data_IF_156655046220
#
_entry.id   IF_156655046220
#
_cell.length_a   1.000
_cell.length_b   1.000
_cell.length_c   1.000
_cell.angle_alpha   90.00
_cell.angle_beta   90.00
_cell.angle_gamma   90.00
#
_symmetry.space_group_name_H-M   'P 1'
#
loop_
_entity.id
_entity.type
_entity.pdbx_description
1 polymer ?
#
# COMPACT_ATOMS: atom_id res chain seq x y z
N UNK A 1 -10.84 -12.14 5.67
CA UNK A 1 -9.93 -11.17 5.58
C UNK A 1 -9.43 -10.34 4.66
N UNK A 2 -9.43 -9.08 4.89
CA UNK A 2 -9.83 -7.84 4.22
C UNK A 2 -7.96 -7.89 3.06
N UNK A 3 -8.15 -8.22 1.93
CA UNK A 3 -6.94 -7.60 1.46
C UNK A 3 -6.63 -5.98 1.08
N UNK A 4 -5.60 -5.39 0.91
CA UNK A 4 -5.01 -4.40 0.87
C UNK A 4 -3.33 -4.13 -0.21
N UNK A 5 -3.80 -3.21 -0.96
CA UNK A 5 -2.42 -2.85 -1.51
C UNK A 5 -1.81 -1.43 -1.16
N UNK A 6 -1.07 -1.29 -0.60
CA UNK A 6 -0.45 0.04 0.21
C UNK A 6 0.31 0.63 -0.96
N UNK A 7 0.46 1.66 -1.31
CA UNK A 7 0.97 3.02 -1.93
C UNK A 7 2.46 3.22 -0.96
N UNK A 8 3.71 3.41 -1.97
CA UNK A 8 5.31 3.69 -0.59
C UNK A 8 4.95 5.09 -0.11
N UNK A 9 4.05 6.21 -0.38
CA UNK A 9 4.13 6.86 0.69
C UNK A 9 3.56 6.44 1.99
N UNK A 10 2.52 5.36 2.08
CA UNK A 10 1.70 5.40 3.43
C UNK A 10 2.29 4.02 3.54
N UNK A 11 3.32 3.21 2.98
CA UNK A 11 4.71 2.56 3.58
C UNK A 11 5.60 3.38 4.71
N UNK A 12 6.08 4.58 3.94
CA UNK A 12 7.17 5.64 3.98
C UNK A 12 6.15 6.25 5.73
N UNK A 13 5.37 6.31 5.56
CA UNK A 13 4.11 6.69 6.78
C UNK A 13 4.89 5.60 7.73
N UNK A 14 4.44 4.35 7.58
CA UNK A 14 4.35 3.22 8.37
C UNK A 14 5.75 2.85 8.99
N UNK A 15 6.87 2.94 8.70
CA UNK A 15 8.16 2.52 8.61
C UNK A 15 9.21 3.76 9.04
N UNK A 16 8.65 4.62 8.12
CA UNK A 16 10.03 5.92 8.66
C UNK A 16 9.71 6.90 9.15
N UNK A 17 8.53 7.76 9.05
CA UNK A 17 7.67 8.53 9.22
C UNK A 17 7.15 8.59 10.83
N UNK A 18 6.94 7.17 11.01
CA UNK A 18 5.80 6.99 12.33
C UNK A 18 4.69 7.90 12.86
N UNK A 19 4.06 7.79 11.20
CA UNK A 19 2.58 9.29 11.39
C UNK A 19 1.19 8.25 11.89
N UNK A 20 0.73 9.19 13.16
CA UNK A 20 -0.25 8.81 13.90
C UNK A 20 -1.03 8.06 13.07
N UNK A 21 -1.74 8.85 11.94
CA UNK A 21 -2.71 8.37 10.96
C UNK A 21 -2.62 6.83 10.25
N UNK A 22 -1.87 6.32 10.64
CA UNK A 22 -1.09 4.81 10.21
C UNK A 22 -1.28 4.13 11.24
N UNK A 23 -1.70 4.46 12.32
CA UNK A 23 -1.47 3.36 14.06
C UNK A 23 -2.47 2.54 14.40
N UNK A 24 -3.55 2.74 13.45
CA UNK A 24 -5.02 1.68 13.34
C UNK A 24 -4.38 0.49 12.09
N UNK A 25 -3.65 0.59 11.07
CA UNK A 25 -3.02 -0.08 10.25
C UNK A 25 -2.53 -0.52 10.48
N UNK A 26 -1.23 0.03 11.11
CA UNK A 26 0.27 -0.83 11.80
C UNK A 26 -0.39 -1.79 13.01
N UNK A 27 -1.43 -1.63 13.90
CA UNK A 27 -2.00 -2.80 14.29
C UNK A 27 -2.54 -3.56 13.83
N UNK A 28 -3.52 -3.49 12.71
CA UNK A 28 -4.15 -3.91 11.37
C UNK A 28 -3.11 -5.40 11.46
N UNK A 29 -1.77 -4.86 10.74
CA UNK A 29 -0.86 -5.49 9.85
C UNK A 29 -0.72 -6.43 11.26
N UNK A 30 -0.45 -5.88 12.47
CA UNK A 30 0.68 -6.52 13.66
C UNK A 30 -0.66 -7.80 14.46
N UNK A 31 -1.94 -7.75 14.21
CA UNK A 31 -3.13 -8.73 14.41
C UNK A 31 -3.40 -9.41 13.62
N UNK A 32 -2.58 -9.66 11.81
CA UNK A 32 -3.21 -10.64 10.76
C UNK A 32 -4.26 -9.61 10.09
N UNK A 33 -5.15 -9.05 11.13
CA UNK A 33 -6.81 -8.67 10.94
C UNK A 33 -7.09 -8.06 9.11
N UNK A 34 -5.66 -7.56 8.61
CA UNK A 34 -5.65 -7.74 7.07
C UNK A 34 -4.52 -8.30 6.59
N UNK A 35 -4.85 -8.67 4.95
CA UNK A 35 -3.47 -9.13 4.43
C UNK A 35 -3.15 -7.99 3.09
N UNK A 36 -1.62 -7.66 3.49
CA UNK A 36 -0.78 -6.70 2.97
C UNK A 36 -0.18 -7.67 1.58
N UNK A 37 -0.69 -7.31 0.20
CA UNK A 37 -0.02 -7.86 -1.10
C UNK A 37 0.37 -6.97 -1.87
N UNK A 38 1.46 -7.16 -2.19
CA UNK A 38 2.18 -6.79 -2.85
C UNK A 38 3.20 -7.63 -3.84
N UNK A 39 3.84 -6.68 -5.12
CA UNK A 39 4.71 -7.76 -6.10
C UNK A 39 6.00 -7.28 -5.62
N UNK A 40 7.23 -7.92 -6.06
CA UNK A 40 8.73 -7.69 -6.30
C UNK A 40 8.94 -6.61 -6.41
N UNK A 41 8.37 -6.20 -8.02
CA UNK A 41 8.84 -4.41 -8.05
C UNK A 41 8.36 -3.15 -7.40
N UNK A 42 7.21 -3.52 -6.60
CA UNK A 42 6.40 -2.62 -5.48
C UNK A 42 7.59 -2.56 -4.66
N UNK A 43 8.34 -3.49 -4.15
CA UNK A 43 9.62 -3.64 -3.05
C UNK A 43 10.41 -2.81 -3.69
N UNK A 44 10.82 -3.13 -4.83
CA UNK A 44 12.37 -2.66 -5.63
C UNK A 44 11.94 -1.18 -5.99
N UNK A 45 10.60 -0.74 -6.25
CA UNK A 45 10.33 1.03 -5.82
C UNK A 45 10.60 1.43 -4.50
N UNK A 46 9.73 0.26 -3.67
CA UNK A 46 10.45 1.11 -2.14
C UNK A 46 12.25 1.36 -1.74
N UNK A 47 13.05 0.59 -2.45
CA UNK A 47 14.25 0.45 -2.35
C UNK A 47 14.71 1.61 -2.97
N UNK A 48 14.58 1.66 -4.01
CA UNK A 48 14.79 2.73 -5.17
C UNK A 48 14.46 3.90 -4.01
N UNK A 49 13.43 4.35 -3.68
CA UNK A 49 12.79 5.86 -2.89
C UNK A 49 13.35 5.90 -1.48
N UNK A 50 13.70 4.84 -1.12
CA UNK A 50 14.43 4.69 0.39
C UNK A 50 16.02 5.51 0.37
N UNK A 51 16.63 4.83 -0.77
CA UNK A 51 17.95 5.55 -1.45
C UNK A 51 17.74 7.04 -1.65
N UNK A 52 16.72 8.09 -1.58
CA UNK A 52 16.89 9.58 -2.43
C UNK A 52 17.23 10.07 -0.51
N UNK A 53 17.98 10.88 -1.06
CA UNK A 53 19.52 11.95 0.06
C UNK A 53 18.48 12.60 0.78
N UNK A 54 17.09 12.86 0.91
CA UNK A 54 16.22 13.24 1.84
C UNK A 54 15.99 12.39 3.13
N UNK A 55 15.21 10.98 2.36
CA UNK A 55 14.70 9.86 2.70
C UNK A 55 16.02 9.22 3.81
N UNK A 56 17.18 8.50 3.02
CA UNK A 56 18.11 8.76 3.50
C UNK A 56 18.77 9.21 4.97
N UNK A 57 18.64 10.53 4.88
CA UNK A 57 19.01 11.45 6.15
C UNK A 57 17.98 10.50 6.92
N UNK A 58 16.93 10.23 6.79
CA UNK A 58 15.81 10.23 8.14
C UNK A 58 16.03 8.84 8.96
N UNK A 59 16.33 8.03 8.21
CA UNK A 59 16.42 6.49 8.54
C UNK A 59 17.83 6.48 9.87
N UNK A 60 17.52 5.39 10.35
CA UNK A 60 18.50 5.06 11.87
C UNK A 60 19.67 4.61 11.14
N UNK A 61 20.02 3.98 12.36
CA UNK A 61 21.75 2.73 11.72
C UNK A 61 21.35 2.20 10.85
N UNK A 62 20.02 1.30 11.16
CA UNK A 62 19.70 0.19 10.86
C UNK A 62 19.11 0.05 9.23
N UNK A 63 18.93 1.51 8.79
CA UNK A 63 19.04 1.92 7.49
C UNK A 63 17.37 1.26 6.32
N UNK A 64 17.81 1.55 5.50
CA UNK A 64 16.85 1.06 4.70
C UNK A 64 16.33 -0.27 4.38
N UNK A 65 17.55 -1.37 5.47
CA UNK A 65 17.18 -2.59 5.23
C UNK A 65 16.34 -3.20 6.38
N UNK A 66 16.03 -2.19 7.21
CA UNK A 66 15.22 -2.53 8.39
C UNK A 66 13.97 -2.12 7.70
N UNK A 67 13.69 -1.12 7.14
CA UNK A 67 11.78 -0.85 6.12
C UNK A 67 11.44 -1.86 5.26
N UNK A 68 12.54 -2.47 4.45
CA UNK A 68 12.46 -3.28 4.07
C UNK A 68 12.18 -4.78 4.43
N UNK A 69 13.13 -4.94 5.20
CA UNK A 69 12.79 -6.45 6.29
C UNK A 69 11.32 -5.83 7.00
N UNK A 70 10.57 -4.61 7.40
CA UNK A 70 9.51 -4.96 8.06
C UNK A 70 8.53 -4.98 6.83
N UNK A 71 8.53 -4.41 5.47
CA UNK A 71 7.85 -4.67 4.39
C UNK A 71 7.44 -6.39 3.84
N UNK A 72 8.62 -7.09 4.10
CA UNK A 72 8.91 -8.56 3.76
C UNK A 72 8.11 -9.17 4.69
N UNK A 73 8.04 -8.73 6.15
CA UNK A 73 7.33 -9.92 7.05
C UNK A 73 6.04 -9.77 7.30
N UNK A 74 5.20 -8.28 6.39
CA UNK A 74 3.77 -7.90 6.86
C UNK A 74 3.26 -8.31 4.85
N UNK A 75 4.22 -8.12 3.75
CA UNK A 75 3.07 -8.47 2.86
C UNK A 75 3.46 -10.23 2.45
N UNK A 76 2.36 -10.99 1.97
CA UNK A 76 1.59 -11.92 1.08
C UNK A 76 2.51 -10.83 -0.22
N UNK A 77 3.69 -12.05 -1.05
CA UNK A 77 4.04 -11.50 -1.81
C UNK A 77 2.97 -12.14 -3.43
N UNK A 78 3.25 -11.29 -4.47
CA UNK A 78 2.34 -11.82 -5.37
C UNK A 78 2.92 -11.59 -6.72
N UNK A 79 2.44 -12.42 -7.49
CA UNK A 79 3.07 -11.86 -9.05
C UNK A 79 2.23 -10.47 -9.66
N UNK A 80 2.95 -10.60 -10.46
CA UNK A 80 2.48 -8.61 -11.29
C UNK A 80 1.28 -9.14 -11.89
N UNK A 81 0.66 -8.41 -11.57
CA UNK A 81 -1.00 -8.68 -12.47
C UNK A 81 -1.00 -8.04 -13.65
N UNK A 82 -1.70 -8.36 -14.35
CA UNK A 82 -1.92 -7.65 -16.02
C UNK A 82 -2.85 -6.24 -15.84
N UNK A 83 -2.21 -5.59 -16.65
CA UNK A 83 -2.65 -4.17 -16.82
C UNK A 83 -4.25 -4.05 -16.45
N UNK A 84 -5.02 -3.26 -16.09
CA UNK A 84 -6.06 -2.74 -15.90
C UNK A 84 -6.66 -1.91 -16.60
N UNK A 85 -8.21 -2.40 -16.94
CA UNK A 85 -8.86 -0.81 -17.68
C UNK A 85 -8.80 0.60 -17.06
N UNK A 86 -7.69 0.78 -16.16
CA UNK A 86 -7.99 1.84 -15.55
C UNK A 86 -6.46 2.63 -15.74
N UNK A 87 -6.28 3.48 -16.33
CA UNK A 87 -5.06 3.84 -16.51
C UNK A 87 -4.85 5.13 -15.57
N UNK A 88 -4.07 5.06 -14.35
CA UNK A 88 -3.38 5.99 -13.43
C UNK A 88 -2.67 6.99 -14.68
N UNK A 89 -2.70 8.50 -14.53
CA UNK A 89 -1.91 9.75 -14.83
C UNK A 89 -0.20 9.36 -14.50
N UNK A 90 0.22 8.92 -13.59
CA UNK A 90 1.32 8.62 -13.15
C UNK A 90 1.78 6.72 -13.61
N UNK A 91 2.42 6.70 -14.54
CA UNK A 91 3.09 5.58 -14.92
C UNK A 91 3.58 4.14 -13.39
N UNK A 92 4.07 5.05 -12.62
CA UNK A 92 4.73 4.53 -11.34
C UNK A 92 3.50 3.54 -10.40
N UNK A 93 2.59 4.34 -10.62
CA UNK A 93 1.72 4.26 -9.97
C UNK A 93 0.49 3.22 -10.03
N UNK A 94 0.84 2.73 -11.55
CA UNK A 94 -0.40 2.04 -12.68
C UNK A 94 -0.06 0.28 -11.86
N UNK A 95 0.72 -0.13 -11.38
CA UNK A 95 1.01 -1.51 -10.70
C UNK A 95 0.18 -1.83 -9.46
N UNK A 96 -0.04 -0.63 -8.62
CA UNK A 96 -0.81 -0.47 -7.66
C UNK A 96 -2.63 -0.87 -7.90
N UNK A 97 -2.80 -0.25 -8.79
CA UNK A 97 -3.95 0.19 -9.50
C UNK A 97 -4.04 -1.47 -9.74
N UNK A 98 -3.54 -2.38 -11.07
CA UNK A 98 -3.89 -2.99 -11.20
C UNK A 98 -3.36 -4.36 -10.81
N UNK A 99 -2.75 -4.73 -9.64
CA UNK A 99 -2.30 -5.64 -8.71
C UNK A 99 -3.93 -5.34 -7.54
N UNK A 100 -4.46 -3.98 -7.23
CA UNK A 100 -5.94 -3.87 -6.57
C UNK A 100 -6.79 -4.41 -7.39
N UNK A 101 -7.21 -4.19 -8.74
CA UNK A 101 -8.19 -4.46 -9.60
C UNK A 101 -7.99 -6.32 -9.18
N UNK A 102 -7.41 -6.88 -9.80
CA UNK A 102 -6.78 -8.26 -9.91
C UNK A 102 -7.30 -9.27 -8.88
N UNK A 103 -7.14 -8.49 -7.73
CA UNK A 103 -7.28 -9.21 -6.41
C UNK A 103 -8.55 -8.81 -5.48
N UNK A 104 -9.18 -7.39 -6.10
CA UNK A 104 -10.39 -6.88 -5.56
C UNK A 104 -10.26 -6.12 -3.98
N UNK A 105 -8.38 -5.75 -3.80
CA UNK A 105 -8.13 -5.43 -2.67
C UNK A 105 -8.92 -3.94 -2.58
N UNK A 106 -8.69 -3.45 -1.16
CA UNK A 106 -8.38 -1.90 -1.29
C UNK A 106 -7.45 -1.86 -1.74
N UNK A 107 -7.46 -0.38 -1.62
CA UNK A 107 -5.82 0.75 -1.81
C UNK A 107 -5.59 1.89 -1.17
N UNK A 108 -4.79 1.80 -0.70
CA UNK A 108 -4.70 2.78 0.50
C UNK A 108 -3.63 3.56 -0.34
N UNK A 109 -3.90 4.65 -0.83
CA UNK A 109 -3.03 5.80 -0.61
C UNK A 109 -3.02 7.27 -0.79
N UNK A 110 -2.01 7.99 -0.17
CA UNK A 110 -2.23 9.78 -0.56
C UNK A 110 -2.02 10.35 -2.07
N UNK A 111 -1.41 9.85 -3.30
CA UNK A 111 -1.43 10.10 -3.79
C UNK A 111 -2.92 10.68 -5.21
N UNK A 112 -2.75 11.82 -5.35
CA UNK A 112 -3.74 12.73 -5.51
C UNK A 112 -3.96 12.10 -6.96
N UNK A 113 -3.54 11.20 -8.24
CA UNK A 113 -3.23 11.05 -9.39
C UNK A 113 -4.36 9.54 -9.48
N UNK A 114 -3.63 8.60 -7.98
CA UNK A 114 -4.32 7.36 -7.70
C UNK A 114 -5.86 7.68 -7.12
N UNK A 115 -6.05 8.52 -6.23
CA UNK A 115 -7.13 8.69 -5.32
C UNK A 115 -8.37 8.98 -6.63
N UNK A 116 -7.80 10.09 -7.69
CA UNK A 116 -8.63 10.51 -8.80
C UNK A 116 -9.41 9.43 -9.31
N UNK A 117 -9.22 7.96 -9.44
CA UNK A 117 -9.64 7.29 -10.01
C UNK A 117 -10.39 6.50 -8.80
N UNK A 118 -11.14 7.04 -7.66
CA UNK A 118 -11.05 6.02 -6.89
C UNK A 118 -12.75 6.09 -7.40
N UNK A 119 -13.08 6.73 -7.79
CA UNK A 119 -14.97 6.67 -7.93
C UNK A 119 -15.02 5.51 -9.20
N UNK A 120 -14.06 5.34 -9.98
CA UNK A 120 -13.86 4.65 -11.43
C UNK A 120 -13.78 3.29 -10.41
N UNK A 121 -12.91 2.97 -9.99
CA UNK A 121 -12.11 1.68 -9.22
C UNK A 121 -13.61 1.00 -8.45
N UNK A 122 -14.43 1.77 -7.75
CA UNK A 122 -15.25 0.81 -6.88
C UNK A 122 -16.34 0.58 -7.65
N UNK A 123 -16.54 0.63 -9.23
CA UNK A 123 -17.45 0.51 -9.76
C UNK A 123 -17.12 -1.40 -9.88
N UNK A 124 -16.39 -1.72 -9.83
CA UNK A 124 -15.26 -2.69 -10.22
C UNK A 124 -14.92 -3.06 -8.00
N UNK A 125 -15.24 -2.86 -7.06
CA UNK A 125 -14.97 -3.08 -6.11
C UNK A 125 -14.35 -2.77 -5.32
N UNK A 126 -13.02 -2.24 -6.12
CA UNK A 126 -12.01 -1.41 -5.14
C UNK A 126 -12.24 -0.42 -4.65
N UNK A 127 -12.17 -0.23 -2.94
CA UNK A 127 -11.97 0.55 -1.96
C UNK A 127 -11.03 1.64 -2.37
N UNK A 128 -10.85 2.75 -2.57
CA UNK A 128 -9.68 3.83 -2.20
C UNK A 128 -9.49 4.61 -1.54
N UNK A 129 -8.61 4.73 -0.35
CA UNK A 129 -8.73 5.53 0.54
C UNK A 129 -7.36 6.17 1.46
N UNK A 130 -7.38 7.37 1.85
CA UNK A 130 -5.99 7.86 2.13
C UNK A 130 -5.80 6.87 3.41
N UNK A 131 -6.29 6.43 4.60
CA UNK A 131 -6.50 6.11 5.66
C UNK A 131 -7.50 4.69 5.57
N UNK A 132 -6.45 3.73 6.26
CA UNK A 132 -7.46 2.72 7.36
C UNK A 132 -8.07 2.60 8.46
N UNK A 133 -9.43 2.46 7.26
CA UNK A 133 -10.56 2.18 8.87
C UNK A 133 -10.72 0.95 8.57
N UNK A 134 -10.92 0.54 10.19
CA UNK A 134 -11.46 -1.01 10.45
C UNK A 134 -12.48 -0.95 9.60
N UNK A 135 -12.93 -1.97 8.69
CA UNK A 135 -14.26 -2.40 8.63
C UNK A 135 -15.06 -2.28 9.86
N UNK A 136 -15.82 -1.97 10.25
CA UNK A 136 -16.89 -2.07 11.10
C UNK A 136 -17.26 -3.76 10.90
N UNK A 137 -17.53 -4.08 11.52
CA UNK A 137 -17.95 -5.92 11.47
C UNK A 137 -19.25 -5.68 10.38
N UNK A 138 -19.08 -6.30 9.30
CA UNK A 138 -20.56 -6.22 8.64
C UNK A 138 -21.55 -7.33 9.45
N UNK A 139 -21.93 -6.00 10.34
CA UNK A 139 -23.30 -6.54 10.72
C UNK A 139 -24.49 -7.14 9.71
N UNK A 140 -24.37 -8.15 9.84
CA UNK A 140 -25.87 -8.48 9.15
C UNK A 140 -25.62 -9.11 7.59
N UNK A 141 -25.71 -10.59 6.95
CA UNK A 141 -26.35 -11.14 6.10
C UNK A 141 -26.62 -12.56 7.23
#
# INVERSE_FOLDING_TARGET
MDQVVIDTNVVLDLFVFDDPAVAPLRAALAHGRVTWIATAAMRDELRRVLDYPHLARRLDDAGSDAVLAAFDRHVRRLEPADKSPFTCRDPDDQRFIDLAVAHGAALLSKDTQVLALARRLARVGVQVTRSWAPQAERAGA
#
